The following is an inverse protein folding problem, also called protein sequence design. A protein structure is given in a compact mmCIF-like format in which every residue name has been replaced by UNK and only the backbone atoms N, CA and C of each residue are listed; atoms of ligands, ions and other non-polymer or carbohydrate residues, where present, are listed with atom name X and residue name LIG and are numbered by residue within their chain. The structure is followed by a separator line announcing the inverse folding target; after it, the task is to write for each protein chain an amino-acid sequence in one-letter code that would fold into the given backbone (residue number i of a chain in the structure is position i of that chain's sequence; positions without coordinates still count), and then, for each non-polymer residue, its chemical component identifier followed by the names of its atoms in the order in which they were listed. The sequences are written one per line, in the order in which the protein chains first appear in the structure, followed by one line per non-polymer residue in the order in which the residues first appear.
data_IF_610239512407
#
_entry.id   IF_610239512407
#
_cell.length_a   1.000
_cell.length_b   1.000
_cell.length_c   1.000
_cell.angle_alpha   90.00
_cell.angle_beta   90.00
_cell.angle_gamma   90.00
#
_symmetry.space_group_name_H-M   'P 1'
#
loop_
_entity.id
_entity.type
_entity.pdbx_description
1 polymer ?
#
# COMPACT_ATOMS: atom_id res chain seq x y z
N UNK A 1 -33.31 12.84 -11.96
CA UNK A 1 -33.32 12.98 -10.57
C UNK A 1 -34.45 12.24 -9.55
N UNK A 2 -34.75 10.97 -10.22
CA UNK A 2 -35.38 9.37 -9.35
C UNK A 2 -34.04 9.12 -8.97
N UNK A 3 -32.91 9.04 -9.42
CA UNK A 3 -31.63 7.84 -9.77
C UNK A 3 -30.74 8.47 -8.27
N UNK A 4 -31.50 10.15 -8.12
CA UNK A 4 -30.21 10.16 -7.12
C UNK A 4 -30.36 10.22 -6.02
N UNK A 5 -31.72 10.37 -5.70
CA UNK A 5 -32.46 10.05 -4.47
C UNK A 5 -32.85 8.88 -3.79
N UNK A 6 -32.37 7.36 -4.91
CA UNK A 6 -32.08 6.66 -4.10
C UNK A 6 -30.39 6.19 -3.63
N UNK A 7 -29.67 6.91 -4.22
CA UNK A 7 -28.54 7.06 -3.79
C UNK A 7 -28.08 8.10 -2.77
N UNK A 8 -28.82 8.23 -2.28
CA UNK A 8 -29.17 8.95 -0.73
C UNK A 8 -29.52 8.49 0.49
N UNK A 9 -31.15 7.68 0.03
CA UNK A 9 -30.90 6.82 0.80
C UNK A 9 -30.77 5.94 0.76
N UNK A 10 -29.52 5.60 0.42
CA UNK A 10 -28.27 4.20 0.64
C UNK A 10 -28.03 4.43 1.60
N UNK A 11 -26.78 5.76 0.85
CA UNK A 11 -26.17 6.27 1.89
C UNK A 11 -26.65 6.14 3.62
N UNK A 12 -28.03 6.93 3.80
CA UNK A 12 -28.79 7.12 4.88
C UNK A 12 -28.76 5.47 5.66
N UNK A 13 -28.81 4.95 4.67
CA UNK A 13 -29.30 3.66 5.41
C UNK A 13 -27.92 2.62 6.52
N UNK A 14 -26.81 3.11 5.22
CA UNK A 14 -25.70 2.89 5.86
C UNK A 14 -25.31 3.02 6.95
N UNK A 15 -25.32 4.74 7.43
CA UNK A 15 -24.93 5.27 8.50
C UNK A 15 -25.83 4.83 9.64
N UNK A 16 -27.06 4.26 9.07
CA UNK A 16 -28.20 3.62 10.32
C UNK A 16 -27.22 2.32 10.71
N UNK A 17 -27.03 1.37 10.03
CA UNK A 17 -26.14 0.30 10.37
C UNK A 17 -24.71 0.84 11.06
N UNK A 18 -24.19 1.48 11.10
CA UNK A 18 -23.32 2.14 11.96
C UNK A 18 -23.73 2.45 13.31
N UNK A 19 -24.68 3.09 14.06
CA UNK A 19 -25.27 3.20 15.12
C UNK A 19 -25.64 2.42 16.02
N UNK A 20 -25.69 1.17 15.68
CA UNK A 20 -25.78 0.01 16.43
C UNK A 20 -25.16 -1.13 17.08
N UNK A 21 -23.96 -0.72 16.73
CA UNK A 21 -23.03 -1.07 16.87
C UNK A 21 -22.31 -0.85 18.57
N UNK A 22 -23.19 -1.52 20.14
CA UNK A 22 -22.65 -1.52 21.47
C UNK A 22 -20.98 -1.33 21.72
N UNK A 23 -20.91 -0.34 22.08
CA UNK A 23 -19.94 0.04 23.15
C UNK A 23 -19.38 -1.32 23.83
N UNK A 24 -18.42 -1.97 23.74
CA UNK A 24 -17.89 -2.88 24.58
C UNK A 24 -16.32 -3.18 24.20
N UNK A 25 -15.52 -2.98 24.22
CA UNK A 25 -14.27 -3.17 24.34
C UNK A 25 -13.09 -3.30 23.19
N UNK A 26 -12.27 -2.33 22.42
CA UNK A 26 -11.66 -2.91 21.65
C UNK A 26 -10.80 -4.32 22.00
N UNK A 27 -11.11 -4.69 20.56
CA UNK A 27 -10.09 -5.96 20.56
C UNK A 27 -8.48 -5.79 20.86
N UNK A 28 -7.88 -6.06 21.60
CA UNK A 28 -6.04 -6.18 21.12
C UNK A 28 -5.83 -6.28 20.10
N UNK A 29 -6.19 -6.79 18.74
CA UNK A 29 -6.16 -6.50 17.47
C UNK A 29 -6.33 -5.27 17.02
N UNK A 30 -7.76 -4.76 17.29
CA UNK A 30 -8.39 -3.40 16.74
C UNK A 30 -6.37 -2.90 17.11
N UNK A 31 -5.90 -2.44 18.55
CA UNK A 31 -5.42 -1.62 18.99
C UNK A 31 -3.43 -2.16 18.24
N UNK A 32 -3.74 -3.50 18.17
CA UNK A 32 -2.12 -4.16 17.46
C UNK A 32 -2.38 -3.95 15.91
N UNK A 33 -3.42 -3.86 15.24
CA UNK A 33 -3.64 -3.74 13.36
C UNK A 33 -3.82 -2.02 13.75
N UNK A 34 -4.11 -1.14 14.26
CA UNK A 34 -4.03 -0.19 14.46
C UNK A 34 -2.53 0.66 14.81
N UNK A 35 -2.13 -0.07 15.72
CA UNK A 35 -0.49 -0.06 16.21
C UNK A 35 0.75 0.27 15.05
N UNK A 36 0.45 -1.10 14.00
CA UNK A 36 1.13 -1.66 12.97
C UNK A 36 0.42 -0.49 11.65
N UNK A 37 -0.45 -0.28 11.24
CA UNK A 37 -0.77 1.05 10.68
C UNK A 37 -0.36 2.35 10.77
N UNK A 38 -0.42 2.48 12.01
CA UNK A 38 0.28 3.84 12.50
C UNK A 38 1.77 3.98 13.07
N UNK A 39 2.25 3.11 12.86
CA UNK A 39 3.87 3.20 12.57
C UNK A 39 3.98 2.65 11.72
N UNK A 40 3.54 1.87 10.37
CA UNK A 40 3.26 2.19 9.39
C UNK A 40 3.70 3.68 8.44
N UNK A 41 3.06 4.59 9.27
CA UNK A 41 3.11 6.17 8.85
C UNK A 41 4.63 6.79 8.79
N UNK A 42 5.09 6.01 7.52
CA UNK A 42 6.59 6.47 7.14
C UNK A 42 6.74 7.95 7.24
N UNK A 43 7.55 8.21 8.21
CA UNK A 43 8.37 9.68 8.29
C UNK A 43 9.66 9.69 8.24
N UNK A 44 10.35 10.82 7.84
CA UNK A 44 11.65 10.72 7.32
C UNK A 44 11.81 9.84 5.96
N UNK A 45 12.27 10.98 5.29
CA UNK A 45 12.22 10.59 3.74
C UNK A 45 13.51 9.81 3.21
N UNK A 46 14.44 9.69 4.35
CA UNK A 46 15.86 8.88 4.18
C UNK A 46 15.08 7.21 4.19
N UNK A 47 13.88 7.00 4.78
CA UNK A 47 13.44 5.79 4.94
C UNK A 47 12.47 5.60 4.16
N UNK A 48 12.46 6.25 2.55
CA UNK A 48 11.92 6.05 2.04
C UNK A 48 12.73 5.74 0.34
N UNK A 49 13.93 5.23 0.57
CA UNK A 49 14.98 5.50 -0.46
C UNK A 49 15.51 3.57 -0.51
N UNK A 50 15.55 3.19 -0.92
CA UNK A 50 16.19 1.74 -1.38
C UNK A 50 17.91 1.70 -1.93
N UNK A 51 18.62 1.26 -1.02
CA UNK A 51 19.86 0.26 -1.47
C UNK A 51 19.95 -0.70 -2.00
N UNK A 52 20.89 -0.31 -3.30
CA UNK A 52 21.36 -1.79 -4.10
C UNK A 52 21.72 -2.65 -2.93
N UNK A 53 21.93 -2.63 -2.11
CA UNK A 53 22.60 -3.86 -1.43
C UNK A 53 20.99 -4.57 -0.80
N UNK A 54 19.57 -3.22 -0.70
CA UNK A 54 18.77 -4.11 0.11
C UNK A 54 17.96 -4.63 -0.81
N UNK A 55 17.92 -4.44 -2.43
CA UNK A 55 17.38 -4.64 -3.80
C UNK A 55 17.65 -6.49 -3.71
N UNK A 56 19.52 -6.56 -3.74
CA UNK A 56 19.88 -7.87 -3.87
C UNK A 56 19.36 -8.66 -2.81
N UNK A 57 19.29 -8.26 -1.57
CA UNK A 57 18.98 -8.76 -0.87
C UNK A 57 17.74 -9.46 -0.73
N UNK A 58 16.86 -8.17 -1.24
CA UNK A 58 15.08 -9.16 -1.07
C UNK A 58 15.01 -9.80 -2.42
N UNK A 59 14.87 -9.28 -3.27
CA UNK A 59 15.40 -10.64 -4.38
C UNK A 59 15.60 -12.08 -3.98
N UNK A 60 16.97 -12.12 -3.53
CA UNK A 60 17.35 -13.26 -2.72
C UNK A 60 16.45 -14.20 -1.51
N UNK A 61 15.80 -12.76 -0.19
CA UNK A 61 14.69 -13.44 0.51
C UNK A 61 13.37 -13.71 0.30
N UNK A 62 13.17 -12.69 -1.02
CA UNK A 62 11.71 -13.40 -1.15
C UNK A 62 11.01 -14.56 -1.72
N UNK A 63 11.92 -15.54 -2.14
CA UNK A 63 11.80 -16.74 -2.78
C UNK A 63 11.19 -17.39 -0.89
N UNK A 64 12.17 -17.30 -0.37
CA UNK A 64 12.08 -17.82 1.02
C UNK A 64 10.79 -17.47 1.64
N UNK A 65 11.18 -15.79 1.59
CA UNK A 65 9.94 -15.28 2.79
C UNK A 65 8.26 -16.08 2.02
N UNK A 66 8.30 -15.70 1.06
CA UNK A 66 7.06 -16.27 0.01
C UNK A 66 6.41 -17.91 0.36
N UNK A 67 7.72 -18.51 0.48
CA UNK A 67 7.73 -20.20 0.41
C UNK A 67 7.42 -20.51 2.05
N UNK A 68 7.50 -19.58 2.71
CA UNK A 68 7.36 -19.78 4.33
C UNK A 68 6.35 -19.09 4.93
N UNK A 69 5.81 -18.34 4.17
CA UNK A 69 4.29 -17.86 4.23
C UNK A 69 3.39 -18.54 3.74
N UNK A 70 3.24 -19.53 2.60
CA UNK A 70 2.70 -20.24 2.07
C UNK A 70 2.64 -21.70 2.62
N UNK A 71 3.77 -22.31 3.34
CA UNK A 71 3.97 -23.38 4.34
C UNK A 71 3.21 -22.92 5.68
N UNK A 72 3.23 -21.80 6.30
CA UNK A 72 2.48 -21.56 7.54
C UNK A 72 1.32 -21.05 7.55
N UNK A 73 0.91 -20.56 5.81
CA UNK A 73 -0.34 -19.97 5.40
C UNK A 73 -1.43 -21.55 5.81
N UNK A 74 -0.68 -22.56 5.06
CA UNK A 74 -1.58 -23.98 4.78
C UNK A 74 -1.56 -24.48 6.20
N UNK A 75 -0.80 -24.33 6.64
CA UNK A 75 -1.05 -25.12 8.47
C UNK A 75 -2.18 -24.25 9.23
N UNK A 76 -3.02 -23.13 8.90
CA UNK A 76 -3.66 -22.26 9.44
C UNK A 76 -4.94 -22.77 8.37
N UNK A 77 -5.14 -22.69 6.93
CA UNK A 77 -5.66 -23.51 6.28
C UNK A 77 -6.55 -24.83 6.95
N UNK A 78 -6.32 -25.18 8.18
CA UNK A 78 -6.56 -26.74 8.67
C UNK A 78 -7.05 -26.32 10.10
N UNK A 79 -7.20 -25.29 10.13
CA UNK A 79 -7.66 -24.54 11.66
C UNK A 79 -8.59 -23.32 11.07
N UNK A 80 -10.12 -23.79 10.70
CA UNK A 80 -10.91 -22.79 10.45
C UNK A 80 -10.57 -21.30 9.13
N UNK A 81 -11.21 -21.55 8.24
CA UNK A 81 -10.98 -20.77 7.03
C UNK A 81 -10.93 -18.68 7.14
N UNK A 82 -10.49 -18.83 8.55
CA UNK A 82 -9.95 -17.61 8.97
C UNK A 82 -8.28 -17.19 9.63
N UNK A 83 -7.62 -17.38 8.79
CA UNK A 83 -6.08 -16.46 8.99
C UNK A 83 -6.22 -15.22 9.93
N UNK A 84 -7.55 -14.93 9.94
CA UNK A 84 -7.32 -13.40 11.17
C UNK A 84 -7.44 -14.21 12.09
N UNK A 85 -8.39 -15.33 12.21
CA UNK A 85 -8.84 -15.78 13.46
C UNK A 85 -7.97 -16.76 14.20
N UNK A 86 -7.08 -17.22 13.01
CA UNK A 86 -5.09 -18.09 14.03
C UNK A 86 -4.42 -16.95 14.51
N UNK A 87 -4.13 -15.85 13.72
CA UNK A 87 -3.35 -14.58 14.56
C UNK A 87 -3.80 -14.15 15.60
N UNK A 88 -5.20 -14.46 16.13
CA UNK A 88 -5.90 -13.52 17.25
C UNK A 88 -5.30 -14.62 18.58
N UNK A 89 -4.84 -15.79 18.31
CA UNK A 89 -4.22 -16.47 19.43
C UNK A 89 -2.54 -15.97 19.18
N UNK A 90 -2.24 -14.89 20.22
CA UNK A 90 -1.07 -14.28 20.28
C UNK A 90 0.37 -15.23 20.44
N UNK A 91 0.14 -16.41 21.14
CA UNK A 91 1.61 -17.07 21.18
C UNK A 91 1.32 -17.92 19.51
N UNK A 92 0.68 -18.15 18.81
CA UNK A 92 0.37 -18.31 17.08
C UNK A 92 1.38 -17.71 16.61
N UNK A 93 1.02 -16.29 16.48
CA UNK A 93 1.49 -14.76 15.85
C UNK A 93 2.91 -14.98 16.41
N UNK A 94 2.93 -14.60 17.32
CA UNK A 94 5.19 -14.73 17.99
C UNK A 94 5.50 -15.88 17.46
N UNK A 95 4.82 -16.79 17.43
CA UNK A 95 5.73 -18.01 16.94
C UNK A 95 6.45 -17.51 15.32
N UNK A 96 5.15 -17.46 14.64
CA UNK A 96 5.09 -17.10 13.35
C UNK A 96 6.34 -15.77 12.82
N UNK A 97 6.22 -14.68 13.43
CA UNK A 97 6.90 -13.69 13.17
C UNK A 97 8.49 -14.42 13.59
N UNK A 98 8.73 -15.54 15.03
CA UNK A 98 10.29 -15.61 15.06
C UNK A 98 10.38 -16.50 13.78
N UNK A 99 9.57 -17.16 13.59
CA UNK A 99 9.87 -17.77 12.07
C UNK A 99 10.57 -17.18 10.49
N UNK A 100 9.71 -16.17 10.91
CA UNK A 100 9.53 -16.02 9.44
C UNK A 100 10.92 -14.82 9.99
N UNK A 101 11.49 -14.50 10.92
CA UNK A 101 12.62 -13.99 11.23
C UNK A 101 13.73 -14.59 11.15
N UNK A 102 13.82 -15.87 11.89
CA UNK A 102 14.65 -16.77 11.34
C UNK A 102 15.19 -17.08 9.76
N UNK A 103 14.44 -17.19 9.11
CA UNK A 103 14.53 -17.44 7.72
C UNK A 103 15.05 -15.79 7.04
N UNK A 104 14.49 -15.08 7.44
CA UNK A 104 14.93 -13.49 6.62
C UNK A 104 16.39 -12.91 7.16
N UNK A 105 17.10 -13.48 8.26
CA UNK A 105 18.35 -13.36 9.21
C UNK A 105 19.21 -13.43 8.34
N UNK A 106 19.31 -14.22 7.62
CA UNK A 106 20.39 -14.67 6.88
C UNK A 106 21.22 -13.52 5.45
N UNK A 107 19.46 -12.98 5.41
CA UNK A 107 19.59 -12.09 4.61
C UNK A 107 19.60 -10.28 4.74
N UNK A 108 19.87 -10.95 6.04
CA UNK A 108 20.26 -9.06 6.72
C UNK A 108 19.02 -8.89 6.84
N UNK A 109 17.56 -9.71 7.36
CA UNK A 109 16.19 -8.88 7.47
C UNK A 109 15.92 -9.13 8.93
N UNK A 110 14.58 -8.46 9.28
CA UNK A 110 13.72 -9.35 10.18
C UNK A 110 12.45 -8.88 9.48
N UNK A 111 11.32 -9.12 9.67
CA UNK A 111 9.54 -9.32 9.01
C UNK A 111 9.59 -7.74 8.94
N UNK A 112 10.02 -6.50 10.15
CA UNK A 112 9.82 -5.16 10.07
C UNK A 112 9.96 -4.58 8.87
N UNK A 113 11.65 -5.12 8.82
CA UNK A 113 12.68 -4.12 7.85
C UNK A 113 12.39 -4.87 6.54
N UNK A 114 12.03 -5.80 6.55
CA UNK A 114 11.54 -6.74 4.87
C UNK A 114 10.34 -6.36 4.45
N UNK A 115 9.26 -6.27 4.63
CA UNK A 115 8.09 -5.38 5.24
C UNK A 115 8.49 -4.07 4.03
N UNK A 116 9.03 -3.06 4.94
CA UNK A 116 9.32 -1.70 5.00
C UNK A 116 10.28 -1.88 3.49
N UNK A 117 11.37 -2.82 2.73
CA UNK A 117 11.72 -3.00 1.84
C UNK A 117 10.78 -3.54 0.80
N UNK A 118 9.94 -4.48 1.06
CA UNK A 118 8.78 -4.60 0.00
C UNK A 118 7.95 -3.84 -0.03
N UNK A 119 7.28 -2.63 0.90
CA UNK A 119 6.60 -2.03 0.19
C UNK A 119 7.32 -0.63 -0.85
N UNK A 120 8.66 -0.50 -0.33
CA UNK A 120 9.30 0.51 -1.15
C UNK A 120 9.58 -0.09 -2.50
N UNK A 121 9.79 -1.57 -3.08
CA UNK A 121 9.97 -2.32 -3.94
C UNK A 121 8.77 -2.21 -4.94
N UNK A 122 8.25 -2.92 -4.29
CA UNK A 122 5.85 -2.65 -4.85
C UNK A 122 5.92 -1.00 -5.43
N UNK A 123 5.98 -0.24 -4.98
CA UNK A 123 5.88 1.28 -5.09
C UNK A 123 6.94 1.66 -6.19
N UNK A 124 7.67 1.61 -6.53
CA UNK A 124 8.76 1.75 -7.32
C UNK A 124 8.86 1.02 -8.38
N UNK A 125 8.51 -0.57 -8.12
CA UNK A 125 8.14 -1.31 -9.54
C UNK A 125 7.21 -0.77 -10.43
N UNK A 126 5.59 -0.60 -9.46
CA UNK A 126 4.56 -0.10 -10.12
C UNK A 126 4.94 0.96 -11.00
N UNK A 127 5.60 2.01 -10.38
CA UNK A 127 5.73 3.23 -10.79
C UNK A 127 6.56 2.89 -12.54
N UNK A 128 7.52 1.81 -12.33
CA UNK A 128 8.22 1.81 -13.45
C UNK A 128 7.45 1.14 -14.22
N UNK A 129 6.39 -0.09 -14.04
CA UNK A 129 5.59 -0.92 -14.85
C UNK A 129 4.36 -0.15 -15.62
N UNK A 130 4.04 1.45 -14.78
CA UNK A 130 3.23 2.33 -15.39
C UNK A 130 3.49 3.55 -16.62
N UNK A 131 5.39 3.18 -16.92
CA UNK A 131 6.04 4.15 -17.35
C UNK A 131 6.16 5.54 -17.01
N UNK A 132 6.83 5.68 -15.40
CA UNK A 132 6.97 6.58 -14.76
C UNK A 132 5.54 7.12 -14.36
N UNK A 133 4.90 7.30 -13.30
CA UNK A 133 3.61 7.90 -12.64
C UNK A 133 3.56 9.46 -13.11
N UNK A 134 4.58 10.02 -13.29
CA UNK A 134 4.73 11.46 -13.67
C UNK A 134 3.95 11.88 -15.21
N UNK A 135 4.16 10.79 -15.96
CA UNK A 135 3.65 11.25 -17.22
C UNK A 135 1.98 10.81 -17.37
N UNK A 136 1.43 10.05 -16.44
CA UNK A 136 0.03 9.28 -16.42
C UNK A 136 -0.66 11.17 -15.56
N UNK A 137 -0.17 10.83 -14.77
CA UNK A 137 -0.37 12.39 -14.04
C UNK A 137 -0.32 13.81 -14.90
N UNK A 138 0.62 13.92 -15.30
CA UNK A 138 1.23 15.45 -16.26
C UNK A 138 -0.24 14.97 -17.41
N UNK A 139 -0.06 13.66 -18.04
CA UNK A 139 -1.45 13.49 -18.98
C UNK A 139 -3.01 14.02 -18.67
N UNK A 140 -3.20 13.23 -17.09
CA UNK A 140 -4.49 13.45 -16.49
C UNK A 140 -4.73 15.12 -16.32
N UNK A 141 -3.45 15.75 -15.46
CA UNK A 141 -3.63 17.45 -15.21
C UNK A 141 -3.73 17.84 -16.75
N UNK A 142 -3.09 17.72 -17.65
CA UNK A 142 -3.62 18.47 -18.86
C UNK A 142 -4.64 18.37 -19.32
N UNK A 143 -5.48 16.96 -19.60
CA UNK A 143 -6.80 16.38 -19.74
C UNK A 143 -7.80 17.37 -19.13
N UNK A 144 -7.50 17.36 -17.48
CA UNK A 144 -8.15 18.54 -16.78
C UNK A 144 -8.11 19.80 -17.19
N UNK A 145 -7.25 20.33 -17.16
CA UNK A 145 -6.82 21.81 -17.75
C UNK A 145 -7.22 22.57 -19.07
N UNK A 146 -7.62 21.25 -20.09
CA UNK A 146 -8.59 21.10 -21.35
C UNK A 146 -10.24 20.82 -21.13
N UNK A 147 -10.66 20.32 -19.71
CA UNK A 147 -11.83 20.95 -19.97
C UNK A 147 -12.05 21.47 -19.05
N UNK A 148 -11.28 22.62 -18.40
CA UNK A 148 -11.49 23.79 -17.60
C UNK A 148 -11.70 25.20 -18.79
N UNK A 149 -11.68 24.92 -19.71
CA UNK A 149 -11.75 25.51 -20.83
C UNK A 149 -12.95 25.58 -21.26
N UNK A 150 -14.09 24.64 -20.75
CA UNK A 150 -15.53 24.66 -21.69
C UNK A 150 -16.45 25.90 -20.86
N UNK A 151 -16.53 26.77 -21.44
CA UNK A 151 -17.72 27.73 -21.37
C UNK A 151 -18.89 27.09 -20.64
N UNK A 152 -19.32 26.47 -20.67
CA UNK A 152 -20.56 25.93 -20.62
C UNK A 152 -20.33 25.40 -19.11
N UNK A 153 -19.39 25.53 -17.85
CA UNK A 153 -18.72 24.43 -17.64
C UNK A 153 -19.21 25.31 -15.47
N UNK A 154 -19.89 24.56 -15.10
CA UNK A 154 -20.42 25.79 -13.59
C UNK A 154 -18.95 25.75 -13.12
N UNK A 155 -18.57 26.99 -12.25
CA UNK A 155 -18.09 27.42 -11.74
C UNK A 155 -17.44 26.94 -10.34
N UNK A 156 -18.40 26.00 -9.79
CA UNK A 156 -18.21 25.04 -8.83
C UNK A 156 -17.80 24.12 -9.00
N UNK A 157 -17.57 23.43 -10.34
CA UNK A 157 -17.28 22.52 -10.70
C UNK A 157 -15.74 22.56 -11.20
N UNK A 158 -15.48 24.16 -11.66
CA UNK A 158 -14.23 24.79 -12.40
C UNK A 158 -13.51 24.96 -10.80
N UNK A 159 -13.62 24.80 -9.99
CA UNK A 159 -13.12 25.64 -8.61
C UNK A 159 -12.57 23.66 -7.73
N UNK A 160 -13.32 22.73 -7.94
CA UNK A 160 -12.82 21.57 -7.57
C UNK A 160 -11.93 20.85 -8.92
N UNK A 161 -12.22 21.25 -9.76
CA UNK A 161 -11.15 20.42 -10.93
C UNK A 161 -9.47 21.25 -10.67
N UNK A 162 -9.62 22.40 -10.21
CA UNK A 162 -8.66 23.27 -9.92
C UNK A 162 -8.10 22.95 -8.64
N UNK A 163 -8.49 22.59 -7.49
CA UNK A 163 -8.02 21.84 -6.34
C UNK A 163 -7.19 20.47 -6.78
N UNK A 164 -7.99 20.05 -7.45
CA UNK A 164 -7.97 18.25 -8.19
C UNK A 164 -6.66 18.79 -8.39
N UNK A 165 -6.51 19.00 -9.33
CA UNK A 165 -5.10 19.60 -10.90
C UNK A 165 -3.53 20.22 -9.31
N UNK A 166 -3.95 20.70 -8.68
CA UNK A 166 -2.92 21.48 -7.63
C UNK A 166 -2.44 20.60 -6.50
N UNK A 167 -3.73 19.36 -6.03
CA UNK A 167 -3.59 18.10 -5.49
C UNK A 167 -2.20 17.39 -6.12
N UNK A 168 -2.68 17.00 -7.09
CA UNK A 168 -1.88 16.20 -7.82
C UNK A 168 -0.59 16.72 -8.74
N UNK A 169 -0.31 17.98 -8.85
CA UNK A 169 1.08 18.43 -9.11
C UNK A 169 1.68 18.69 -7.72
N UNK A 170 1.24 19.19 -6.52
CA UNK A 170 1.70 18.48 -5.10
C UNK A 170 2.41 17.24 -5.08
N UNK A 171 1.28 16.30 -5.34
CA UNK A 171 2.00 14.71 -5.05
C UNK A 171 3.03 14.31 -6.27
N UNK A 172 2.64 14.89 -7.25
CA UNK A 172 4.14 14.86 -8.17
C UNK A 172 5.69 15.38 -7.44
N UNK A 173 5.40 16.50 -7.14
CA UNK A 173 6.73 17.09 -6.30
C UNK A 173 6.86 16.39 -5.07
N UNK A 174 5.93 15.92 -4.50
CA UNK A 174 6.16 15.10 -3.32
C UNK A 174 7.81 14.38 -2.88
N UNK A 175 8.69 14.53 -1.36
CA UNK A 175 9.35 13.84 -1.55
C UNK A 175 9.45 12.20 -1.81
N UNK A 176 8.22 11.58 -1.43
CA UNK A 176 7.93 10.68 -1.65
C UNK A 176 7.97 9.95 -3.26
N UNK A 177 7.15 10.90 -4.09
CA UNK A 177 7.16 10.89 -5.40
C UNK A 177 8.86 10.65 -5.99
N UNK A 178 9.74 11.88 -5.51
CA UNK A 178 10.93 11.69 -6.18
C UNK A 178 12.12 10.67 -5.13
N UNK A 179 11.55 9.82 -4.65
CA UNK A 179 12.02 8.67 -3.30
C UNK A 179 11.84 7.35 -4.87
N UNK A 180 10.13 7.59 -4.80
CA UNK A 180 10.31 6.40 -6.01
C UNK A 180 10.45 6.78 -6.94
N UNK A 181 10.80 7.60 -7.89
CA UNK A 181 11.60 7.77 -9.07
C UNK A 181 13.15 7.29 -9.18
N UNK A 182 14.03 7.86 -7.94
CA UNK A 182 15.08 7.23 -7.40
C UNK A 182 15.52 5.92 -7.20
N UNK A 183 14.22 5.42 -6.52
CA UNK A 183 14.41 3.62 -6.19
C UNK A 183 14.00 3.15 -7.87
N UNK A 184 13.08 3.48 -8.39
CA UNK A 184 13.20 2.98 -9.78
C UNK A 184 14.31 2.74 -10.89
N UNK A 185 15.06 3.57 -10.72
CA UNK A 185 16.45 3.68 -11.64
C UNK A 185 17.25 2.46 -10.28
N UNK A 186 16.99 2.29 -9.73
CA UNK A 186 17.96 1.01 -8.89
C UNK A 186 17.66 -0.06 -9.63
N UNK A 187 16.07 -0.36 -9.44
CA UNK A 187 15.27 -1.49 -9.73
C UNK A 187 15.80 -1.64 -11.23
N UNK A 188 15.21 -0.87 -11.95
CA UNK A 188 15.79 -0.77 -13.57
C UNK A 188 16.87 -1.91 -13.74
N UNK A 189 17.68 -1.64 -13.16
CA UNK A 189 18.98 -2.94 -12.96
C UNK A 189 18.76 -4.22 -12.89
N UNK A 190 17.60 -4.14 -12.00
CA UNK A 190 17.13 -6.03 -11.42
C UNK A 190 15.85 -6.52 -12.15
N UNK A 191 15.30 -5.50 -13.18
CA UNK A 191 13.76 -5.69 -13.59
C UNK A 191 13.47 -7.50 -14.39
N UNK A 192 14.48 -7.85 -14.52
CA UNK A 192 14.07 -9.12 -14.78
C UNK A 192 13.96 -10.26 -13.90
N UNK A 193 15.26 -9.75 -12.80
CA UNK A 193 14.83 -11.02 -11.65
C UNK A 193 13.24 -10.74 -11.15
N UNK A 194 13.37 -9.00 -10.82
CA UNK A 194 12.01 -9.04 -9.92
C UNK A 194 10.45 -9.13 -10.62
N UNK A 195 10.16 -9.28 -12.35
CA UNK A 195 10.02 -9.50 -13.13
C UNK A 195 9.54 -11.36 -12.85
N UNK A 196 10.64 -11.54 -12.40
CA UNK A 196 10.45 -13.64 -12.17
C UNK A 196 10.09 -13.74 -10.70
N UNK A 197 9.96 -12.52 -10.18
CA UNK A 197 9.62 -12.29 -8.47
C UNK A 197 7.66 -12.30 -8.48
N UNK A 198 7.49 -11.64 -9.30
CA UNK A 198 6.26 -11.21 -9.37
C UNK A 198 5.23 -11.66 -10.34
N UNK A 199 5.63 -12.75 -10.88
CA UNK A 199 4.21 -13.57 -11.57
C UNK A 199 4.26 -14.66 -10.72
#
# INVERSE_FOLDING_TARGET
MKKFALLIVLLFLISLLFVGCRRGEKSPVEEAGERIEEKLKVSETEDLLLTEKEVKAFIKAYPVFKATMEKEGEKFKGADKNILRAMRSGRQAVKYVKRINKVLKPYGFDMESFMKTFIKVQASHAYMMMGGMDKLMEENIKRMKETLKDPNMPDEVKEEIRESIKEMEEQMESEEAEAYKKNAEILEKYKDDLKELFK
#
